data_IF_102706037164
#
_entry.id   IF_102706037164
#
_cell.length_a   1.000
_cell.length_b   1.000
_cell.length_c   1.000
_cell.angle_alpha   90.00
_cell.angle_beta   90.00
_cell.angle_gamma   90.00
#
_symmetry.space_group_name_H-M   'P 1'
#
loop_
_entity.id
_entity.type
_entity.pdbx_description
1 polymer ?
#
# COMPACT_ATOMS: atom_id res chain seq x y z
N UNK A 1 -3.19 -23.06 -3.21
CA UNK A 1 -3.93 -21.95 -3.21
C UNK A 1 -2.81 -21.42 -1.85
N UNK A 2 -1.92 -21.10 -2.21
CA UNK A 2 -1.66 -19.86 -0.50
C UNK A 2 -1.80 -18.63 -1.14
N UNK A 3 -2.88 -18.44 -0.02
CA UNK A 3 -3.57 -16.73 0.20
C UNK A 3 -2.34 -15.94 0.64
N UNK A 4 -1.52 -15.10 -0.53
CA UNK A 4 -0.41 -13.80 -0.27
C UNK A 4 -1.27 -13.27 0.88
N UNK A 5 -0.69 -13.03 2.14
CA UNK A 5 -0.94 -11.94 3.17
C UNK A 5 -1.97 -10.68 2.72
N UNK A 6 -2.86 -10.46 2.58
CA UNK A 6 -3.60 -9.77 2.35
C UNK A 6 -3.50 -8.17 2.44
N UNK A 7 -2.24 -7.81 1.87
CA UNK A 7 -1.90 -5.99 1.90
C UNK A 7 -1.68 -5.70 0.55
N UNK A 8 -2.09 -4.29 0.29
CA UNK A 8 -2.04 -3.87 -0.75
C UNK A 8 -0.94 -3.87 -1.66
N UNK A 9 0.62 -3.41 -0.94
CA UNK A 9 2.12 -3.52 -1.47
C UNK A 9 2.24 -5.71 -1.96
N UNK A 10 1.33 -6.18 -1.78
CA UNK A 10 1.26 -7.26 -2.30
C UNK A 10 0.43 -7.83 -3.83
N UNK A 11 -0.48 -6.57 -3.80
CA UNK A 11 -1.36 -6.23 -5.22
C UNK A 11 -0.22 -6.16 -6.81
N UNK A 12 -0.59 -6.74 -8.07
CA UNK A 12 -0.40 -6.03 -8.94
C UNK A 12 -0.31 -4.75 -9.17
N UNK A 13 0.41 -4.09 -9.83
CA UNK A 13 0.55 -2.16 -9.54
C UNK A 13 -0.80 -2.03 -10.57
N UNK A 14 -1.45 -3.29 -11.38
CA UNK A 14 -2.21 -2.10 -12.07
C UNK A 14 -3.63 -2.30 -11.33
N UNK A 15 -4.13 -3.33 -10.59
CA UNK A 15 -4.95 -3.54 -9.83
C UNK A 15 -4.90 -2.36 -8.46
N UNK A 16 -4.01 -1.84 -7.65
CA UNK A 16 -4.04 -1.46 -6.79
C UNK A 16 -4.81 -0.36 -7.08
N UNK A 17 -5.13 0.58 -8.29
CA UNK A 17 -6.45 1.70 -8.42
C UNK A 17 -7.49 1.47 -8.09
N UNK A 18 -8.15 0.21 -8.47
CA UNK A 18 -9.25 -0.06 -8.60
C UNK A 18 -9.48 -0.65 -7.16
N UNK A 19 -8.95 -0.93 -6.51
CA UNK A 19 -8.91 -1.52 -5.13
C UNK A 19 -9.00 -0.13 -4.13
N UNK A 20 -8.06 0.76 -4.72
CA UNK A 20 -8.19 2.12 -3.50
C UNK A 20 -10.00 3.16 -4.12
N UNK A 21 -10.05 2.88 -5.00
CA UNK A 21 -11.53 3.38 -5.18
C UNK A 21 -12.70 2.44 -5.04
N UNK A 22 -12.49 0.97 -4.64
CA UNK A 22 -13.44 0.61 -3.70
C UNK A 22 -13.36 0.74 -2.12
N UNK A 23 -12.69 1.14 -1.66
CA UNK A 23 -12.36 1.42 -0.31
C UNK A 23 -13.01 3.38 -0.56
N UNK A 24 -13.23 3.94 -1.10
CA UNK A 24 -13.38 5.49 -1.38
C UNK A 24 -14.87 5.26 -1.46
N UNK A 25 -15.27 4.09 -2.13
CA UNK A 25 -16.72 4.02 -2.51
C UNK A 25 -17.22 3.27 -1.34
N UNK A 26 -16.26 2.56 -0.43
CA UNK A 26 -16.79 2.07 1.08
C UNK A 26 -17.37 2.96 1.65
N UNK A 27 -16.14 3.92 2.15
CA UNK A 27 -16.36 5.23 2.89
C UNK A 27 -17.48 6.47 2.71
N UNK A 28 -18.42 6.62 4.07
CA UNK A 28 -19.01 7.43 4.01
C UNK A 28 -17.98 9.36 3.83
N UNK A 29 -19.08 10.01 3.83
CA UNK A 29 -18.17 11.51 3.62
C UNK A 29 -17.86 11.57 4.94
N UNK A 30 -16.80 12.30 5.05
CA UNK A 30 -15.57 12.51 5.99
C UNK A 30 -14.98 11.07 6.54
N UNK A 31 -15.26 10.05 6.01
CA UNK A 31 -14.45 8.78 6.56
C UNK A 31 -13.26 8.50 6.32
N UNK A 32 -12.82 8.30 7.04
CA UNK A 32 -11.06 7.72 7.37
C UNK A 32 -10.45 6.48 6.41
N UNK A 33 -9.69 6.42 5.51
CA UNK A 33 -8.53 5.30 5.34
C UNK A 33 -7.18 5.81 5.69
N UNK A 34 -6.53 4.54 6.40
CA UNK A 34 -5.53 5.00 6.85
C UNK A 34 -4.72 3.54 5.84
N UNK A 35 -3.26 3.15 5.67
CA UNK A 35 -2.48 2.43 4.42
C UNK A 35 -1.14 2.51 5.20
N UNK A 36 -0.40 1.31 5.09
CA UNK A 36 0.56 1.73 5.44
C UNK A 36 1.98 0.60 4.11
N UNK A 37 2.77 1.11 3.80
CA UNK A 37 3.87 0.25 2.26
C UNK A 37 5.24 0.55 2.75
N UNK A 38 5.64 -0.52 2.14
CA UNK A 38 7.33 0.22 1.95
C UNK A 38 7.43 0.80 0.54
N UNK A 39 8.87 1.49 1.01
CA UNK A 39 9.24 2.82 0.20
C UNK A 39 10.32 2.23 -0.54
N UNK A 40 10.02 2.90 -2.23
CA UNK A 40 11.33 2.14 -3.35
C UNK A 40 10.43 2.06 -4.30
N UNK A 41 11.51 1.66 -5.30
CA UNK A 41 10.91 1.73 -6.61
C UNK A 41 11.19 -0.20 -7.03
N UNK A 42 11.53 -1.26 -6.07
CA UNK A 42 11.60 -2.34 -6.73
C UNK A 42 10.14 -3.20 -6.52
N UNK A 43 10.47 -4.50 -7.35
CA UNK A 43 9.18 -5.22 -7.17
C UNK A 43 9.59 -7.23 -6.78
N UNK A 44 9.61 -6.75 -5.21
CA UNK A 44 10.38 -8.04 -5.01
C UNK A 44 9.41 -9.33 -4.57
N UNK A 45 10.09 -10.40 -5.37
CA UNK A 45 9.29 -12.05 -5.63
C UNK A 45 9.66 -12.02 -4.36
N UNK A 46 8.45 -12.79 -3.81
CA UNK A 46 8.78 -13.76 -1.95
C UNK A 46 8.57 -15.18 -2.92
N UNK A 47 9.57 -15.75 -2.47
CA UNK A 47 9.31 -17.12 -2.57
C UNK A 47 9.31 -18.07 -1.04
N UNK A 48 9.80 -17.08 -0.22
CA UNK A 48 9.79 -17.69 1.38
C UNK A 48 9.66 -16.92 2.35
N UNK A 49 8.53 -16.60 2.97
CA UNK A 49 7.90 -15.57 4.33
C UNK A 49 7.32 -16.58 5.28
N UNK A 50 7.70 -15.57 6.54
CA UNK A 50 7.35 -16.69 7.88
C UNK A 50 7.68 -18.40 7.97
N UNK A 51 8.98 -18.55 6.95
CA UNK A 51 9.22 -19.77 7.42
C UNK A 51 8.90 -20.46 6.53
N UNK A 52 7.90 -20.28 5.39
CA UNK A 52 7.08 -21.18 4.47
C UNK A 52 7.14 -20.80 3.21
N UNK A 53 7.07 -21.30 2.11
CA UNK A 53 6.55 -21.34 0.91
C UNK A 53 5.70 -20.30 0.03
N UNK A 54 5.95 -18.83 -0.29
CA UNK A 54 4.91 -18.46 -1.21
C UNK A 54 5.15 -17.79 -2.60
N UNK A 55 4.03 -17.52 -3.22
CA UNK A 55 4.35 -16.97 -4.52
C UNK A 55 3.62 -15.46 -4.76
N UNK A 56 4.29 -14.67 -4.14
CA UNK A 56 3.50 -13.46 -4.84
C UNK A 56 4.93 -12.22 -5.11
N UNK A 57 4.27 -11.38 -5.18
CA UNK A 57 5.57 -9.98 -5.32
C UNK A 57 5.03 -8.99 -4.48
N UNK A 58 6.51 -8.08 -3.40
CA UNK A 58 6.24 -6.85 -3.31
C UNK A 58 6.39 -5.97 -3.41
N UNK A 59 5.53 -5.14 -4.09
CA UNK A 59 5.75 -4.06 -4.78
C UNK A 59 6.24 -2.40 -3.87
N UNK A 60 7.04 -2.32 -3.90
CA UNK A 60 7.43 -1.05 -3.16
C UNK A 60 6.78 0.13 -4.03
N UNK A 61 6.79 1.53 -3.33
CA UNK A 61 6.48 2.69 -4.13
C UNK A 61 6.81 3.87 -3.73
N UNK A 62 7.13 4.91 -4.46
CA UNK A 62 7.57 6.14 -4.19
C UNK A 62 6.33 6.87 -3.60
N UNK A 63 7.04 7.35 -2.29
CA UNK A 63 5.66 7.81 -1.86
C UNK A 63 4.74 9.38 -2.40
N UNK A 64 5.42 9.84 -3.42
CA UNK A 64 4.69 10.12 -4.07
C UNK A 64 3.70 9.48 -5.67
N UNK A 65 4.38 8.55 -6.01
CA UNK A 65 3.16 7.85 -6.81
C UNK A 65 2.33 7.36 -6.12
N UNK A 66 1.99 6.60 -4.77
CA UNK A 66 1.59 6.18 -3.90
C UNK A 66 0.66 7.02 -3.04
N UNK A 67 0.67 8.19 -3.40
CA UNK A 67 -0.06 9.45 -2.73
C UNK A 67 -0.93 9.70 -3.56
N UNK A 68 -0.17 9.84 -4.82
CA UNK A 68 -1.31 10.52 -6.12
C UNK A 68 -1.89 8.97 -6.68
N UNK A 69 -2.06 8.09 -6.29
CA UNK A 69 -3.27 6.63 -6.65
C UNK A 69 -4.15 7.33 -5.60
N UNK A 70 -3.77 7.46 -3.94
CA UNK A 70 -4.73 7.84 -3.36
C UNK A 70 -5.70 8.83 -3.58
N UNK A 71 -4.91 9.67 -3.73
CA UNK A 71 -5.68 11.00 -4.65
C UNK A 71 -6.75 10.96 -5.63
N UNK A 72 -6.28 9.88 -6.58
CA UNK A 72 -7.13 9.72 -7.98
C UNK A 72 -8.06 8.71 -7.75
N UNK A 73 -7.78 8.37 -6.53
CA UNK A 73 -9.37 6.96 -6.42
C UNK A 73 -10.23 8.01 -5.13
N UNK A 74 -10.21 9.61 -5.08
CA UNK A 74 -11.16 10.21 -4.32
C UNK A 74 -11.04 10.11 -2.94
N UNK A 75 -10.07 10.14 -2.12
CA UNK A 75 -9.50 10.17 -1.25
C UNK A 75 -8.45 11.41 -1.00
N UNK A 76 -8.34 12.01 -0.03
CA UNK A 76 -7.75 13.32 0.03
C UNK A 76 -6.84 13.17 1.27
N UNK A 77 -5.33 13.05 0.68
CA UNK A 77 -4.21 12.80 2.34
C UNK A 77 -4.71 13.83 2.70
N UNK A 78 -4.49 13.69 4.22
CA UNK A 78 -4.75 14.95 5.38
C UNK A 78 -3.06 14.13 6.37
N UNK A 79 -2.54 13.34 6.05
CA UNK A 79 -1.06 13.29 7.22
C UNK A 79 -0.24 11.73 6.09
N UNK A 80 1.03 12.01 6.36
CA UNK A 80 2.06 11.15 5.98
C UNK A 80 3.25 11.27 6.85
N UNK A 81 3.26 10.18 7.25
CA UNK A 81 4.94 9.77 7.95
C UNK A 81 5.10 9.05 6.81
N UNK A 82 6.76 9.11 6.86
CA UNK A 82 7.91 8.74 6.63
C UNK A 82 8.99 7.45 7.47
N UNK A 83 8.86 6.52 7.79
CA UNK A 83 9.22 5.55 8.49
C UNK A 83 10.98 5.29 7.60
N UNK A 84 12.28 5.79 8.73
CA UNK A 84 13.45 5.40 8.20
C UNK A 84 13.71 4.04 7.90
N UNK A 85 14.41 3.56 7.13
CA UNK A 85 15.00 2.12 7.56
C UNK A 85 15.53 1.76 8.96
N UNK A 86 15.56 0.50 9.20
CA UNK A 86 16.60 0.35 10.73
C UNK A 86 17.55 -1.08 10.18
N UNK A 87 17.94 -1.56 11.06
CA UNK A 87 18.58 -2.89 10.72
C UNK A 87 18.12 -4.19 10.07
N UNK A 88 16.58 -4.45 10.14
CA UNK A 88 15.37 -5.14 10.07
C UNK A 88 14.70 -5.17 9.02
N UNK A 89 14.32 -3.42 8.46
CA UNK A 89 12.90 -3.36 7.62
C UNK A 89 13.83 -1.93 7.41
N UNK A 90 13.23 -2.29 5.64
CA UNK A 90 13.14 -0.87 4.68
C UNK A 90 12.80 0.15 5.12
N UNK A 91 12.91 1.24 4.27
CA UNK A 91 12.01 2.82 4.59
C UNK A 91 10.52 2.05 4.46
N UNK A 92 9.65 2.94 4.87
CA UNK A 92 8.33 2.98 4.93
C UNK A 92 7.61 4.54 4.76
N UNK A 93 5.96 4.17 4.38
CA UNK A 93 5.83 5.27 4.41
C UNK A 93 4.35 4.76 5.30
N UNK A 94 3.45 5.55 5.72
CA UNK A 94 2.13 5.94 6.09
C UNK A 94 1.47 7.12 5.98
N UNK A 95 0.05 6.14 5.64
CA UNK A 95 -0.64 7.49 4.60
C UNK A 95 -2.50 7.34 5.39
N UNK A 96 -2.60 8.46 5.99
CA UNK A 96 -4.31 8.86 6.00
C UNK A 96 -4.84 9.82 5.07
N UNK A 97 -5.94 9.50 4.51
CA UNK A 97 -7.00 10.34 3.59
C UNK A 97 -8.35 10.00 4.09
N UNK A 98 -8.75 11.26 3.71
CA UNK A 98 -10.08 11.13 4.35
C UNK A 98 -11.20 11.18 2.94
N UNK A 99 -11.97 11.00 2.96
CA UNK A 99 -12.94 10.96 1.80
C UNK A 99 -13.87 12.40 1.63
N UNK A 100 -13.75 12.65 0.79
CA UNK A 100 -14.32 13.94 0.78
C UNK A 100 -16.07 13.95 0.42
#
# INVERSE_FOLDING_TARGET
>A
MSWGGGSLFNLPRHVLPQVLASFARALMPGGCFITGTHTGEKDVRRTVVYGGPVEWTTHQWSPEKYVGLIEQAGLRPVAELRLPADEHVGPGLVVMAVRD
#
